data_IF_067649446867
#
_entry.id   IF_067649446867
#
_cell.length_a   1.000
_cell.length_b   1.000
_cell.length_c   1.000
_cell.angle_alpha   90.00
_cell.angle_beta   90.00
_cell.angle_gamma   90.00
#
_symmetry.space_group_name_H-M   'P 1'
#
loop_
_entity.id
_entity.type
_entity.pdbx_description
1 polymer ?
#
# COMPACT_ATOMS: atom_id res chain seq x y z
N UNK A 1 -42.42 42.79 42.10
CA UNK A 1 -41.50 41.81 41.25
C UNK A 1 -41.12 42.11 39.61
N UNK A 2 -41.36 43.11 39.20
CA UNK A 2 -40.60 43.39 37.31
C UNK A 2 -39.84 43.68 37.40
N UNK A 3 -39.00 45.05 38.55
CA UNK A 3 -37.49 45.06 38.16
C UNK A 3 -36.39 44.49 38.56
N UNK A 4 -36.39 43.37 38.96
CA UNK A 4 -35.11 42.32 38.83
C UNK A 4 -35.26 41.42 37.76
N UNK A 5 -35.71 41.34 36.92
CA UNK A 5 -35.76 40.60 35.42
C UNK A 5 -34.89 41.67 34.22
N UNK A 6 -34.80 42.58 34.70
CA UNK A 6 -34.27 43.99 33.22
C UNK A 6 -32.88 44.13 33.97
N UNK A 7 -32.54 43.91 35.06
CA UNK A 7 -30.95 43.99 35.70
C UNK A 7 -30.26 43.00 35.09
N UNK A 8 -30.62 41.67 35.11
CA UNK A 8 -30.28 40.34 35.40
C UNK A 8 -30.21 40.20 33.52
N UNK A 9 -30.78 40.75 32.76
CA UNK A 9 -30.82 40.63 31.09
C UNK A 9 -29.67 41.15 30.69
N UNK A 10 -29.34 42.38 31.20
CA UNK A 10 -27.84 43.08 30.48
C UNK A 10 -27.05 42.95 31.35
N UNK A 11 -26.83 42.29 32.47
CA UNK A 11 -25.68 41.83 32.75
C UNK A 11 -25.23 39.91 31.98
N UNK A 12 -26.31 39.54 31.33
CA UNK A 12 -25.65 38.47 30.61
C UNK A 12 -25.46 38.88 28.74
N UNK A 13 -26.35 39.72 28.84
CA UNK A 13 -25.82 40.51 27.30
C UNK A 13 -24.43 41.22 27.36
N UNK A 14 -24.19 41.45 28.82
CA UNK A 14 -22.57 42.37 28.79
C UNK A 14 -22.03 41.23 28.49
N UNK A 15 -22.65 40.26 29.43
CA UNK A 15 -21.16 38.93 29.70
C UNK A 15 -21.11 38.17 27.94
N UNK A 16 -21.98 38.07 27.44
CA UNK A 16 -21.79 37.53 26.07
C UNK A 16 -20.94 38.48 25.07
N UNK A 17 -20.50 39.86 25.08
CA UNK A 17 -20.01 40.45 24.40
C UNK A 17 -18.70 40.53 24.55
N UNK A 18 -18.69 40.15 26.00
CA UNK A 18 -17.24 41.11 26.94
C UNK A 18 -16.22 39.03 26.73
N UNK A 19 -17.28 37.85 26.25
CA UNK A 19 -16.68 36.66 25.89
C UNK A 19 -16.45 36.44 24.82
N UNK A 20 -17.27 37.51 23.67
CA UNK A 20 -17.08 36.92 22.16
C UNK A 20 -15.23 38.52 21.70
N UNK A 21 -15.21 39.01 22.48
CA UNK A 21 -13.96 39.77 22.48
C UNK A 21 -12.69 39.37 23.40
N UNK A 22 -12.74 38.48 24.17
CA UNK A 22 -11.50 38.68 24.70
C UNK A 22 -11.52 37.46 25.39
N UNK A 23 -12.47 36.45 24.88
CA UNK A 23 -12.56 34.92 25.46
C UNK A 23 -13.42 34.60 26.90
N UNK A 24 -13.21 33.18 26.58
CA UNK A 24 -13.74 32.63 28.28
C UNK A 24 -12.81 32.70 29.46
N UNK A 25 -13.31 34.01 30.24
CA UNK A 25 -12.66 34.45 31.43
C UNK A 25 -11.55 35.66 31.81
N UNK A 26 -11.72 36.50 29.84
CA UNK A 26 -10.79 37.49 29.52
C UNK A 26 -10.94 38.68 30.33
N UNK A 27 -13.01 38.76 30.20
CA UNK A 27 -13.21 39.76 31.17
C UNK A 27 -12.79 40.15 32.39
N UNK A 28 -12.07 39.04 33.41
CA UNK A 28 -11.50 39.25 35.14
C UNK A 28 -10.10 39.69 34.68
N UNK A 29 -9.64 39.53 33.34
CA UNK A 29 -7.92 40.29 33.02
C UNK A 29 -8.29 41.81 32.70
N UNK A 30 -9.23 42.27 32.65
CA UNK A 30 -9.79 43.74 31.98
C UNK A 30 -10.66 44.23 32.81
N UNK A 31 -11.64 43.85 33.71
CA UNK A 31 -12.51 44.24 35.07
C UNK A 31 -11.40 44.60 36.28
N UNK A 32 -10.53 43.62 36.67
CA UNK A 32 -9.72 44.28 38.04
C UNK A 32 -9.26 45.44 37.32
N UNK A 33 -8.24 45.33 36.45
CA UNK A 33 -6.90 46.36 36.80
C UNK A 33 -8.21 47.97 35.96
N UNK A 34 -9.16 47.86 35.58
CA UNK A 34 -10.23 48.78 35.13
C UNK A 34 -11.00 49.33 36.49
N UNK A 35 -11.13 48.59 37.66
CA UNK A 35 -11.82 49.01 38.27
C UNK A 35 -10.48 49.50 39.51
N UNK A 36 -8.88 49.02 39.36
CA UNK A 36 -8.35 49.59 40.41
C UNK A 36 -7.91 50.42 39.70
N UNK A 37 -7.62 51.28 38.32
CA UNK A 37 -7.61 52.71 37.31
C UNK A 37 -8.63 53.40 37.83
N UNK A 38 -9.85 53.10 37.99
CA UNK A 38 -11.24 54.30 38.23
C UNK A 38 -11.22 54.50 39.87
N UNK A 39 -10.54 53.62 40.55
CA UNK A 39 -10.16 53.56 42.26
C UNK A 39 -9.10 54.65 42.22
N UNK A 40 -8.27 54.30 41.89
CA UNK A 40 -7.38 55.28 41.63
C UNK A 40 -7.72 56.76 41.11
N UNK A 41 -8.24 57.09 39.84
CA UNK A 41 -8.82 58.08 39.68
C UNK A 41 -9.54 58.85 40.14
N UNK A 42 -10.70 57.83 41.31
CA UNK A 42 -11.73 58.62 41.75
C UNK A 42 -11.03 59.14 43.10
N UNK A 43 -9.62 58.63 43.84
CA UNK A 43 -8.65 58.57 44.96
C UNK A 43 -8.40 60.70 44.47
N UNK A 44 -7.85 60.37 43.29
CA UNK A 44 -7.17 62.03 42.87
C UNK A 44 -8.25 62.94 42.84
N UNK A 45 -9.12 62.45 42.32
CA UNK A 45 -10.55 63.60 41.99
C UNK A 45 -10.62 64.09 43.28
N UNK A 46 -10.94 63.18 44.73
CA UNK A 46 -10.96 63.37 45.64
C UNK A 46 -10.41 63.98 46.33
N UNK A 47 -9.00 63.94 46.31
CA UNK A 47 -8.10 64.68 46.71
C UNK A 47 -7.61 66.28 46.24
N UNK A 48 -8.10 66.48 44.77
CA UNK A 48 -8.20 67.79 44.07
C UNK A 48 -8.85 68.39 44.84
N UNK A 49 -10.36 67.80 45.45
CA UNK A 49 -11.51 68.39 45.90
C UNK A 49 -11.74 68.76 47.41
N UNK A 50 -10.48 68.27 48.02
CA UNK A 50 -10.19 68.18 49.49
C UNK A 50 -9.32 68.65 50.23
N UNK A 51 -8.71 69.35 49.37
CA UNK A 51 -6.74 69.83 49.78
C UNK A 51 -6.24 69.01 51.11
N UNK A 52 -6.59 68.15 51.21
CA UNK A 52 -5.83 67.30 52.70
C UNK A 52 -5.37 66.02 52.62
N UNK A 53 -4.75 65.66 51.80
CA UNK A 53 -4.26 64.28 51.71
C UNK A 53 -2.17 64.27 51.25
N UNK A 54 -1.49 63.58 52.31
CA UNK A 54 -0.12 64.12 52.14
C UNK A 54 0.10 62.98 51.03
N UNK A 55 2.05 63.52 50.99
CA UNK A 55 2.57 63.00 49.46
C UNK A 55 2.54 61.58 49.73
N UNK A 56 1.97 60.82 50.50
CA UNK A 56 2.72 59.11 50.22
C UNK A 56 1.37 58.49 49.22
N UNK A 57 -0.49 59.06 49.99
CA UNK A 57 -1.10 58.75 48.51
C UNK A 57 -0.74 59.13 47.12
N UNK A 58 -0.15 59.88 46.94
CA UNK A 58 0.13 60.04 45.22
C UNK A 58 0.72 59.09 44.80
N UNK A 59 1.99 58.42 45.30
CA UNK A 59 3.06 57.61 45.42
C UNK A 59 2.71 56.06 45.16
N UNK A 60 1.32 56.01 46.17
CA UNK A 60 0.62 54.83 46.02
C UNK A 60 -0.14 54.12 45.35
N UNK A 61 -0.90 55.28 44.32
CA UNK A 61 -1.14 55.81 43.26
C UNK A 61 -0.48 55.48 42.45
N UNK A 62 1.10 55.90 41.82
CA UNK A 62 1.52 55.80 40.68
C UNK A 62 2.18 54.20 41.38
N UNK A 63 2.71 53.92 41.96
CA UNK A 63 2.78 52.48 42.32
C UNK A 63 2.08 51.50 41.64
N UNK A 64 0.74 51.68 42.15
CA UNK A 64 -0.78 50.48 41.70
C UNK A 64 -0.82 50.57 40.12
N UNK A 65 -0.38 52.11 39.29
CA UNK A 65 -0.73 51.96 38.19
C UNK A 65 0.66 51.17 37.25
N UNK A 66 1.88 51.63 37.67
CA UNK A 66 3.15 50.86 37.68
C UNK A 66 3.11 49.56 37.55
N UNK A 67 2.50 48.81 38.65
CA UNK A 67 1.72 47.13 39.07
C UNK A 67 1.25 46.99 37.76
N UNK A 68 -0.02 47.80 37.58
CA UNK A 68 -1.51 47.13 36.31
C UNK A 68 -0.25 47.08 34.88
N UNK A 69 0.68 48.04 34.86
CA UNK A 69 1.21 48.11 33.46
C UNK A 69 2.19 46.85 33.29
N UNK A 70 3.03 46.63 34.50
CA UNK A 70 4.09 45.05 34.44
C UNK A 70 3.02 44.44 34.31
N UNK A 71 1.96 44.13 35.41
CA UNK A 71 1.34 42.80 34.61
C UNK A 71 0.95 43.00 33.19
N UNK A 72 0.29 44.08 32.69
CA UNK A 72 -0.37 43.91 31.10
C UNK A 72 0.83 43.64 30.04
N UNK A 73 1.89 44.20 30.26
CA UNK A 73 3.57 44.17 29.59
C UNK A 73 3.35 42.57 29.68
N UNK A 74 3.52 41.96 30.85
CA UNK A 74 3.70 40.08 31.06
C UNK A 74 2.55 39.73 30.64
N UNK A 75 1.53 40.20 30.60
CA UNK A 75 0.54 39.15 29.88
C UNK A 75 0.53 39.39 28.76
N UNK A 76 0.70 40.54 28.07
CA UNK A 76 1.11 40.48 26.29
C UNK A 76 2.18 40.25 25.42
N UNK A 77 2.86 39.79 26.55
CA UNK A 77 4.33 38.66 26.17
C UNK A 77 3.82 37.08 26.45
N UNK A 78 3.59 37.09 27.05
CA UNK A 78 2.74 35.72 27.24
C UNK A 78 1.92 35.50 26.13
N UNK A 79 0.67 35.95 25.95
CA UNK A 79 0.10 36.21 24.66
C UNK A 79 0.88 35.94 23.23
N UNK A 80 2.20 36.37 23.22
CA UNK A 80 2.97 36.69 21.93
C UNK A 80 3.70 35.43 22.15
N UNK A 81 4.07 34.99 22.97
CA UNK A 81 4.71 33.62 23.19
C UNK A 81 3.89 32.24 22.77
N UNK A 82 2.69 32.11 23.23
CA UNK A 82 1.46 31.33 22.75
C UNK A 82 1.33 31.50 21.69
N UNK A 83 1.16 32.41 20.83
CA UNK A 83 0.70 32.51 19.31
C UNK A 83 1.89 31.98 18.78
N UNK A 84 3.41 32.19 19.26
CA UNK A 84 4.56 32.25 18.53
C UNK A 84 4.46 30.42 18.83
N UNK A 85 4.62 30.11 19.95
CA UNK A 85 4.70 28.70 19.70
C UNK A 85 3.31 27.62 19.13
N UNK A 86 2.12 27.77 19.27
CA UNK A 86 1.03 27.46 18.43
C UNK A 86 1.63 27.34 16.76
N UNK A 87 2.59 28.67 16.11
CA UNK A 87 2.81 29.08 15.00
C UNK A 87 3.52 28.04 14.81
N UNK A 88 4.62 27.73 15.82
CA UNK A 88 5.99 26.56 15.56
C UNK A 88 5.15 25.28 15.33
N UNK A 89 4.38 24.69 16.24
CA UNK A 89 3.87 23.75 15.91
C UNK A 89 3.06 23.33 14.65
N UNK A 90 2.21 24.60 14.10
CA UNK A 90 1.79 24.47 12.81
C UNK A 90 2.56 23.96 11.84
N UNK A 91 3.81 24.49 12.04
CA UNK A 91 5.00 24.92 10.54
C UNK A 91 6.20 23.72 10.76
N UNK A 92 6.33 23.37 11.83
CA UNK A 92 7.41 22.56 11.97
C UNK A 92 6.86 21.00 12.53
N UNK A 93 7.14 19.74 12.43
CA UNK A 93 7.36 18.45 12.94
C UNK A 93 8.11 18.35 14.33
N UNK A 94 7.60 18.12 15.39
CA UNK A 94 8.28 17.48 16.71
C UNK A 94 9.12 16.76 16.65
N UNK A 95 9.58 15.78 15.91
CA UNK A 95 10.10 14.48 15.58
C UNK A 95 11.44 14.91 14.94
N UNK A 96 11.20 15.42 13.49
CA UNK A 96 12.10 15.21 12.86
C UNK A 96 12.82 16.74 12.72
N UNK A 97 11.88 18.03 12.96
CA UNK A 97 12.39 19.30 12.80
C UNK A 97 11.64 20.00 11.32
N UNK A 98 11.19 19.11 10.84
CA UNK A 98 11.01 19.51 9.27
C UNK A 98 9.94 20.23 9.02
N UNK A 99 9.76 21.62 8.18
CA UNK A 99 8.57 21.74 7.57
C UNK A 99 7.70 20.60 7.49
N UNK A 100 6.27 21.10 7.66
CA UNK A 100 4.99 20.34 7.60
C UNK A 100 4.25 20.40 6.85
N UNK A 101 3.21 19.60 6.35
CA UNK A 101 2.34 19.85 5.03
C UNK A 101 1.90 21.34 4.73
N UNK A 102 1.62 22.19 5.97
CA UNK A 102 0.82 23.58 6.10
C UNK A 102 1.58 24.02 5.63
N UNK A 103 3.87 24.27 5.40
CA UNK A 103 4.68 24.93 5.32
C UNK A 103 4.40 24.39 4.08
N UNK A 104 4.88 22.94 3.50
CA UNK A 104 4.74 22.97 2.11
C UNK A 104 3.55 23.38 1.21
N UNK A 105 2.23 23.50 1.38
CA UNK A 105 1.42 24.05 0.88
C UNK A 105 1.48 25.54 -0.08
N UNK A 106 2.39 26.18 1.48
CA UNK A 106 2.67 27.78 1.35
C UNK A 106 3.59 27.99 0.68
N UNK A 107 4.70 27.12 0.06
CA UNK A 107 6.36 27.20 -0.86
C UNK A 107 5.62 26.86 -2.00
N UNK A 108 4.91 25.51 -1.89
CA UNK A 108 4.37 25.04 -3.15
C UNK A 108 3.27 26.79 -4.14
N UNK A 109 2.53 27.28 -2.91
CA UNK A 109 1.31 28.38 -3.65
C UNK A 109 2.35 29.38 -4.25
N UNK A 110 3.37 29.60 -3.61
CA UNK A 110 4.12 30.56 -3.92
C UNK A 110 5.31 30.12 -5.49
N UNK A 111 5.77 29.35 -5.17
CA UNK A 111 6.47 28.27 -6.65
C UNK A 111 5.49 28.32 -7.31
N UNK A 112 4.07 28.05 -7.59
CA UNK A 112 3.16 28.30 -8.75
C UNK A 112 2.57 29.42 -8.89
N UNK A 113 2.38 30.42 -8.00
CA UNK A 113 2.27 31.83 -8.48
C UNK A 113 3.54 32.37 -8.64
N UNK A 114 4.98 32.37 -8.71
CA UNK A 114 5.62 33.34 -9.40
C UNK A 114 6.02 32.75 -10.89
N UNK A 115 6.03 31.53 -11.47
CA UNK A 115 5.59 31.20 -12.90
C UNK A 115 7.64 31.08 -13.55
N UNK A 116 7.99 31.65 -12.71
CA UNK A 116 9.42 31.92 -13.56
C UNK A 116 10.40 31.19 -12.46
N UNK A 117 10.44 30.10 -12.28
CA UNK A 117 11.32 28.84 -11.74
C UNK A 117 10.82 27.63 -11.63
N UNK A 118 11.17 26.50 -12.59
CA UNK A 118 10.73 25.29 -12.84
C UNK A 118 10.63 24.68 -11.27
N UNK A 119 10.11 23.91 -10.77
CA UNK A 119 10.17 23.40 -9.55
C UNK A 119 9.56 21.75 -9.82
N UNK A 120 10.58 20.27 -9.03
CA UNK A 120 9.85 19.46 -8.82
C UNK A 120 9.15 19.17 -7.27
N UNK A 121 8.51 18.32 -7.22
CA UNK A 121 7.77 17.97 -5.76
C UNK A 121 8.04 16.74 -6.29
N UNK A 122 8.84 16.21 -5.13
CA UNK A 122 9.16 14.73 -4.59
C UNK A 122 8.12 14.35 -3.57
N UNK A 123 7.16 13.74 -3.51
CA UNK A 123 6.39 12.89 -2.43
C UNK A 123 6.92 11.62 -2.33
N UNK A 124 7.58 11.28 -0.91
CA UNK A 124 8.27 10.04 -0.47
C UNK A 124 7.20 9.22 0.36
N UNK A 125 7.35 7.52 0.47
CA UNK A 125 6.35 7.07 1.33
C UNK A 125 7.26 5.87 1.99
N UNK A 126 7.57 5.92 3.06
CA UNK A 126 7.99 5.07 3.92
C UNK A 126 7.45 4.00 4.46
N UNK A 127 7.41 2.68 4.08
CA UNK A 127 6.26 1.39 4.17
C UNK A 127 7.49 0.33 5.50
N UNK A 128 6.55 -0.13 6.47
CA UNK A 128 6.91 -1.11 7.39
C UNK A 128 7.43 -0.27 8.56
N UNK A 129 7.08 1.19 8.40
CA UNK A 129 7.37 1.82 9.55
C UNK A 129 6.55 1.51 11.00
N UNK A 130 5.63 1.49 11.09
CA UNK A 130 4.46 1.14 11.77
C UNK A 130 5.12 -0.92 12.97
N UNK A 131 5.35 -1.62 12.05
CA UNK A 131 6.01 -2.93 12.27
C UNK A 131 7.48 -2.46 12.94
N UNK A 132 8.20 -1.26 12.70
CA UNK A 132 9.17 -0.84 13.33
C UNK A 132 9.38 -0.20 14.41
N UNK A 133 7.97 0.24 14.63
CA UNK A 133 7.61 1.11 16.08
C UNK A 133 7.20 -0.01 17.04
N UNK A 134 6.26 -0.67 16.38
CA UNK A 134 6.14 -1.91 17.19
C UNK A 134 6.96 -2.60 17.37
N UNK A 135 7.83 -3.21 16.76
CA UNK A 135 9.39 -4.05 17.07
C UNK A 135 10.36 -3.38 18.20
N UNK A 136 10.67 -2.02 18.21
CA UNK A 136 11.69 -1.53 18.84
C UNK A 136 11.52 -0.19 19.76
N UNK A 137 9.97 0.04 19.55
CA UNK A 137 8.88 1.12 20.38
C UNK A 137 9.26 2.51 19.90
N UNK A 138 9.02 3.54 20.30
CA UNK A 138 8.67 5.11 20.26
C UNK A 138 9.71 5.55 19.80
N UNK A 139 10.86 5.31 21.14
CA UNK A 139 12.06 6.39 21.04
C UNK A 139 13.26 6.14 19.80
N UNK A 140 13.00 4.78 19.41
CA UNK A 140 13.89 4.50 18.26
C UNK A 140 13.24 4.42 17.25
N UNK A 141 11.64 4.39 16.92
CA UNK A 141 11.14 4.68 15.92
C UNK A 141 11.36 6.32 15.49
N UNK A 142 11.04 7.26 16.98
CA UNK A 142 11.49 8.48 16.34
C UNK A 142 12.73 8.81 16.07
N UNK A 143 13.77 8.08 16.92
CA UNK A 143 15.31 8.57 16.02
C UNK A 143 15.76 8.01 14.95
N UNK A 144 15.24 7.09 14.36
CA UNK A 144 15.41 6.16 12.78
C UNK A 144 14.42 7.21 11.53
N UNK A 145 13.15 7.81 12.22
CA UNK A 145 12.55 8.94 11.37
C UNK A 145 13.17 9.89 11.40
N UNK A 146 14.20 10.94 12.54
CA UNK A 146 14.78 12.28 12.09
C UNK A 146 15.84 11.42 11.96
N UNK A 147 16.73 10.16 11.96
CA UNK A 147 17.51 10.07 10.82
C UNK A 147 17.53 10.43 9.30
N UNK A 148 16.08 9.86 8.87
CA UNK A 148 15.93 9.80 7.59
C UNK A 148 15.77 11.38 7.10
N UNK A 149 15.20 11.93 8.08
CA UNK A 149 15.25 13.73 7.71
C UNK A 149 16.58 14.18 7.38
N UNK A 150 17.26 13.72 8.49
CA UNK A 150 18.69 14.50 8.66
C UNK A 150 19.38 14.32 6.76
N UNK A 151 18.97 12.88 6.30
CA UNK A 151 19.70 12.53 5.28
C UNK A 151 18.64 13.17 3.75
N UNK A 152 17.80 13.23 4.29
CA UNK A 152 16.79 13.94 3.39
C UNK A 152 17.38 15.65 2.97
N UNK A 153 17.26 15.92 4.09
CA UNK A 153 18.15 17.69 4.24
C UNK A 153 19.22 17.65 3.57
N UNK A 154 20.38 16.56 3.93
CA UNK A 154 21.64 16.42 3.19
C UNK A 154 21.35 16.54 1.16
N UNK A 155 20.85 15.38 1.63
CA UNK A 155 20.10 15.54 0.04
C UNK A 155 19.44 16.58 -1.01
N UNK A 156 19.03 17.14 -0.15
CA UNK A 156 18.16 18.13 -0.88
C UNK A 156 18.53 19.44 -0.71
N UNK A 157 19.62 20.06 0.10
CA UNK A 157 19.95 21.54 0.45
C UNK A 157 21.11 21.70 -0.55
N UNK A 158 22.10 21.35 -1.11
CA UNK A 158 23.17 21.57 -1.76
C UNK A 158 22.60 21.97 -3.23
N UNK A 159 21.22 21.62 -3.48
CA UNK A 159 20.11 21.60 -4.90
C UNK A 159 19.37 23.23 -4.80
N UNK A 160 19.23 23.59 -3.88
CA UNK A 160 18.71 24.96 -3.40
C UNK A 160 17.15 24.27 -3.01
N UNK A 161 16.91 22.73 -2.83
CA UNK A 161 15.46 22.65 -2.26
C UNK A 161 15.17 22.89 -0.61
N UNK A 162 13.99 22.16 -0.38
CA UNK A 162 13.81 22.06 0.67
C UNK A 162 12.57 20.84 1.31
N UNK A 163 13.42 20.29 2.18
CA UNK A 163 12.75 18.79 2.67
C UNK A 163 11.36 19.39 3.89
N UNK A 164 10.31 18.35 3.40
CA UNK A 164 9.12 18.87 4.27
C UNK A 164 8.54 16.58 5.13
N UNK A 165 7.95 16.96 6.02
CA UNK A 165 7.45 15.79 6.63
C UNK A 165 6.08 16.21 6.24
N UNK A 166 4.89 15.54 5.50
CA UNK A 166 3.27 15.56 5.22
C UNK A 166 2.98 14.82 6.52
N UNK A 167 3.18 13.79 6.75
CA UNK A 167 2.68 12.97 7.80
C UNK A 167 3.64 11.91 8.37
N UNK A 168 2.91 10.71 9.30
CA UNK A 168 3.68 10.16 9.87
C UNK A 168 4.93 8.95 8.86
N UNK A 169 3.80 8.84 7.96
CA UNK A 169 5.09 7.79 6.83
C UNK A 169 5.72 8.90 5.13
N UNK A 170 5.09 10.14 5.44
CA UNK A 170 5.60 10.33 3.85
C UNK A 170 6.23 11.62 4.38
N UNK A 171 7.34 11.73 3.41
CA UNK A 171 8.22 13.12 3.35
C UNK A 171 8.19 13.72 1.71
N UNK A 172 8.43 14.90 1.98
CA UNK A 172 8.37 15.84 0.72
C UNK A 172 10.03 16.29 0.48
N UNK A 173 10.14 16.88 -0.55
CA UNK A 173 10.94 17.64 -1.79
C UNK A 173 10.64 18.50 -2.38
N UNK A 174 10.90 19.92 -2.00
CA UNK A 174 10.97 20.81 -3.07
C UNK A 174 12.52 21.18 -3.83
N UNK A 175 12.45 21.05 -5.05
CA UNK A 175 13.59 21.42 -5.57
C UNK A 175 13.64 21.74 -6.68
N UNK A 176 14.22 23.04 -7.07
CA UNK A 176 14.66 22.93 -8.70
C UNK A 176 14.70 21.76 -9.88
N UNK A 177 14.25 22.47 -10.55
CA UNK A 177 14.08 21.34 -11.92
C UNK A 177 15.00 21.49 -12.54
N UNK A 178 15.60 20.14 -12.75
CA UNK A 178 16.93 20.04 -13.72
C UNK A 178 16.75 19.25 -14.90
N UNK A 179 15.29 18.62 -14.98
CA UNK A 179 15.12 17.31 -15.97
C UNK A 179 15.48 15.70 -15.87
N UNK A 180 15.49 15.90 -15.13
CA UNK A 180 16.09 14.25 -14.46
C UNK A 180 15.45 13.19 -13.43
N UNK A 181 15.25 12.68 -13.30
CA UNK A 181 14.37 12.01 -12.30
C UNK A 181 14.92 12.05 -10.87
N UNK A 182 14.19 13.01 -10.27
CA UNK A 182 15.63 13.23 -9.02
C UNK A 182 14.91 11.93 -7.96
N UNK A 183 13.51 11.88 -7.74
CA UNK A 183 12.77 11.08 -6.61
C UNK A 183 13.62 9.54 -6.30
N UNK A 184 14.28 8.69 -7.61
CA UNK A 184 15.04 7.68 -7.31
C UNK A 184 16.72 7.94 -6.51
N UNK A 185 17.10 9.02 -6.80
CA UNK A 185 18.37 9.87 -6.32
C UNK A 185 18.00 10.05 -4.67
N UNK A 186 16.52 10.51 -4.68
CA UNK A 186 16.36 10.81 -3.05
C UNK A 186 16.37 9.76 -2.31
N UNK A 187 15.75 8.94 -2.95
CA UNK A 187 15.05 7.21 -2.81
C UNK A 187 16.61 6.66 -2.19
N UNK A 188 17.69 6.63 -3.01
CA UNK A 188 19.29 5.65 -2.62
C UNK A 188 19.74 6.72 -1.61
N UNK A 189 20.03 7.80 -1.90
CA UNK A 189 20.64 8.72 -0.74
C UNK A 189 19.54 8.73 0.84
N UNK A 190 18.48 8.61 0.69
CA UNK A 190 17.88 8.37 2.18
C UNK A 190 17.66 6.78 2.47
N UNK A 191 18.67 5.60 1.73
CA UNK A 191 18.78 4.41 2.21
C UNK A 191 19.45 4.22 3.58
N UNK A 192 19.33 3.09 3.90
CA UNK A 192 20.30 2.36 5.14
C UNK A 192 21.33 2.03 4.80
N UNK A 193 22.75 2.27 5.12
CA UNK A 193 23.96 1.69 4.73
C UNK A 193 24.06 0.48 5.21
N UNK A 194 25.00 -0.23 4.07
CA UNK A 194 25.16 -1.86 4.49
C UNK A 194 25.53 -1.91 6.31
N UNK A 195 25.43 -2.49 7.03
CA UNK A 195 25.87 -2.52 8.43
C UNK A 195 25.18 -1.67 9.48
N UNK A 196 24.18 -0.74 9.44
CA UNK A 196 22.92 -0.54 10.48
C UNK A 196 22.04 -1.32 10.34
N UNK A 197 22.12 -1.66 11.88
CA UNK A 197 21.10 -3.20 12.27
C UNK A 197 19.40 -2.33 11.46
N UNK A 198 19.79 -2.56 10.70
CA UNK A 198 17.93 -2.68 9.96
C UNK A 198 18.05 -4.25 9.65
N UNK A 199 17.66 -5.33 10.60
CA UNK A 199 17.05 -6.68 10.38
C UNK A 199 16.09 -6.79 9.83
N UNK A 200 15.83 -6.81 8.24
CA UNK A 200 14.69 -7.20 7.47
C UNK A 200 13.36 -7.03 7.42
N UNK A 201 13.17 -5.57 8.12
CA UNK A 201 11.99 -4.85 7.76
C UNK A 201 12.73 -4.00 6.57
N UNK A 202 12.42 -4.55 5.09
CA UNK A 202 12.48 -3.71 4.30
C UNK A 202 11.42 -2.68 4.37
N UNK A 203 11.77 -1.58 4.58
CA UNK A 203 10.83 0.03 4.24
C UNK A 203 10.93 -0.30 3.06
N UNK A 204 10.32 -0.56 2.33
CA UNK A 204 10.03 -0.12 0.43
C UNK A 204 9.54 1.47 0.78
N UNK A 205 10.20 1.87 -0.33
CA UNK A 205 10.28 3.57 -0.28
C UNK A 205 9.72 2.95 -2.13
N UNK A 206 8.55 3.75 -1.80
CA UNK A 206 7.85 4.46 -3.13
C UNK A 206 8.19 6.32 -2.67
N UNK A 207 8.31 6.51 -4.64
CA UNK A 207 7.94 7.69 -4.23
C UNK A 207 7.62 8.16 -5.97
N UNK A 208 6.56 9.41 -5.80
CA UNK A 208 6.27 10.10 -6.65
C UNK A 208 6.74 11.70 -7.03
N UNK A 209 6.39 11.95 -8.39
CA UNK A 209 7.09 13.10 -8.52
C UNK A 209 6.05 13.78 -9.47
N UNK A 210 5.86 15.36 -9.11
CA UNK A 210 5.27 16.56 -10.22
C UNK A 210 6.21 17.17 -10.03
N UNK A 211 6.28 17.74 -11.87
CA UNK A 211 6.50 19.31 -11.96
C UNK A 211 5.97 19.85 -12.09
N UNK A 212 6.43 21.70 -11.48
CA UNK A 212 5.53 22.43 -11.58
C UNK A 212 6.29 23.73 -11.94
N UNK A 213 5.63 24.84 -13.14
CA UNK A 213 4.05 24.13 -13.01
C UNK A 213 2.99 23.62 -13.96
N UNK A 214 3.81 22.69 -14.61
CA UNK A 214 3.66 22.53 -15.87
C UNK A 214 2.34 20.73 -15.50
N UNK A 215 2.86 20.45 -14.20
CA UNK A 215 1.71 19.03 -14.32
C UNK A 215 0.93 19.85 -13.01
N UNK A 216 0.90 20.89 -12.66
CA UNK A 216 -0.23 21.57 -11.40
C UNK A 216 0.01 23.13 -11.39
N UNK A 217 -1.23 23.63 -11.47
CA UNK A 217 -1.68 24.96 -11.47
C UNK A 217 -2.02 24.94 -10.13
N UNK A 218 -2.61 24.17 -9.06
CA UNK A 218 -3.06 24.21 -7.87
C UNK A 218 -2.19 23.17 -6.81
N UNK A 219 -1.58 24.14 -5.48
CA UNK A 219 -0.53 23.09 -4.66
C UNK A 219 -1.70 21.85 -3.91
N UNK A 220 -2.61 21.59 -3.74
CA UNK A 220 -3.43 21.04 -3.49
C UNK A 220 -3.22 19.66 -4.92
N UNK A 221 -4.24 19.91 -5.99
CA UNK A 221 -4.13 19.14 -7.45
C UNK A 221 -2.38 18.50 -7.27
N UNK A 222 -1.15 19.38 -7.21
CA UNK A 222 -0.04 18.76 -6.89
C UNK A 222 0.67 17.75 -6.18
N UNK A 223 0.29 18.24 -4.60
CA UNK A 223 0.23 16.84 -3.57
C UNK A 223 -0.81 15.52 -4.27
N UNK A 224 -2.08 16.52 -4.57
CA UNK A 224 -3.29 14.84 -5.44
C UNK A 224 -2.47 14.09 -6.22
N UNK A 225 -1.90 14.49 -7.16
CA UNK A 225 -0.84 13.68 -8.24
C UNK A 225 0.27 13.07 -7.44
N UNK A 226 1.40 13.83 -6.60
CA UNK A 226 2.21 13.34 -6.03
C UNK A 226 1.90 11.78 -5.51
N UNK A 227 0.87 12.34 -4.53
CA UNK A 227 0.34 11.22 -3.73
C UNK A 227 -0.16 9.90 -4.59
N UNK A 228 -0.60 9.93 -5.71
CA UNK A 228 -1.05 8.91 -7.04
C UNK A 228 -0.01 8.25 -7.67
N UNK A 229 0.96 8.89 -7.86
CA UNK A 229 1.96 8.57 -8.36
C UNK A 229 3.32 7.91 -7.67
N UNK A 230 3.07 8.23 -6.25
CA UNK A 230 3.53 7.28 -5.37
C UNK A 230 2.98 5.65 -5.68
N UNK A 231 1.69 5.61 -5.30
CA UNK A 231 0.77 4.45 -5.29
C UNK A 231 0.83 3.28 -6.53
N UNK A 232 1.40 4.43 -7.76
CA UNK A 232 0.67 3.72 -9.02
C UNK A 232 2.60 3.08 -9.11
N UNK A 233 3.50 4.23 -8.51
CA UNK A 233 4.77 3.17 -8.59
C UNK A 233 4.81 2.02 -8.10
N UNK A 234 4.86 1.65 -6.52
CA UNK A 234 4.46 0.79 -5.45
C UNK A 234 3.69 -0.13 -6.65
N UNK A 235 2.76 0.18 -7.28
CA UNK A 235 2.12 -0.88 -7.75
C UNK A 235 2.62 -1.65 -8.99
N UNK A 236 3.33 -0.62 -10.09
CA UNK A 236 4.33 -1.15 -10.69
C UNK A 236 5.18 -1.89 -10.51
N UNK A 237 5.91 -0.94 -9.60
CA UNK A 237 7.07 -2.19 -8.56
C UNK A 237 6.79 -3.75 -7.85
N UNK A 238 5.37 -3.56 -7.48
CA UNK A 238 5.07 -5.11 -7.00
C UNK A 238 4.64 -6.13 -8.37
N UNK A 239 3.91 -4.96 -9.02
CA UNK A 239 4.04 -6.11 -10.20
C UNK A 239 5.51 -6.54 -10.96
N UNK A 240 6.05 -6.06 -10.99
CA UNK A 240 7.30 -5.96 -11.86
C UNK A 240 8.24 -7.31 -10.91
N UNK A 241 8.14 -6.80 -9.50
CA UNK A 241 9.06 -7.86 -8.62
C UNK A 241 8.11 -9.41 -8.61
N UNK A 242 6.68 -9.28 -8.83
CA UNK A 242 5.85 -10.59 -8.73
C UNK A 242 6.20 -11.16 -10.21
N UNK A 243 6.11 -10.90 -11.24
CA UNK A 243 6.35 -11.43 -12.25
C UNK A 243 7.64 -12.09 -13.03
N UNK A 244 8.98 -10.67 -12.19
CA UNK A 244 10.15 -11.64 -12.02
C UNK A 244 10.24 -12.37 -11.12
N UNK A 245 9.61 -12.98 -10.15
CA UNK A 245 10.02 -13.97 -9.21
C UNK A 245 9.01 -15.10 -9.76
N UNK A 246 7.90 -15.07 -10.46
CA UNK A 246 7.62 -15.76 -10.84
C UNK A 246 8.32 -16.50 -11.93
N UNK A 247 8.38 -15.77 -12.73
CA UNK A 247 9.49 -16.35 -13.97
C UNK A 247 10.91 -17.19 -13.53
N UNK A 248 11.82 -16.42 -12.40
CA UNK A 248 12.91 -17.45 -12.10
C UNK A 248 12.30 -18.47 -11.35
N UNK A 249 10.94 -18.91 -10.62
CA UNK A 249 10.62 -19.73 -10.33
C UNK A 249 10.39 -20.65 -11.10
N UNK A 250 9.59 -20.38 -12.08
CA UNK A 250 9.16 -21.47 -13.55
C UNK A 250 10.28 -21.46 -14.26
N UNK A 251 11.51 -21.17 -14.30
CA UNK A 251 12.62 -21.29 -14.97
C UNK A 251 13.34 -22.36 -14.00
N UNK A 252 13.33 -22.10 -12.87
CA UNK A 252 13.81 -23.45 -11.89
C UNK A 252 13.11 -24.50 -11.83
N UNK A 253 11.60 -25.01 -12.41
CA UNK A 253 11.13 -25.91 -12.40
C UNK A 253 11.53 -26.51 -14.02
N UNK A 254 11.11 -25.56 -14.88
CA UNK A 254 11.41 -26.32 -15.92
C UNK A 254 12.84 -26.48 -16.45
N UNK A 255 13.99 -26.16 -15.80
CA UNK A 255 15.51 -26.91 -15.45
C UNK A 255 15.58 -27.89 -14.98
N UNK A 256 14.49 -28.32 -13.80
CA UNK A 256 14.41 -29.74 -12.97
C UNK A 256 13.33 -30.88 -13.71
N UNK A 257 12.46 -30.05 -14.32
CA UNK A 257 11.61 -31.13 -14.93
C UNK A 257 10.94 -30.32 -16.27
N UNK A 258 11.12 -30.40 -17.21
CA UNK A 258 10.57 -29.76 -18.39
C UNK A 258 9.96 -30.72 -18.92
N UNK A 259 9.46 -31.52 -18.30
CA UNK A 259 8.57 -32.42 -19.20
C UNK A 259 6.70 -31.69 -18.59
N UNK A 260 7.04 -31.06 -17.63
CA UNK A 260 5.99 -30.27 -16.64
C UNK A 260 5.27 -29.18 -17.25
N UNK A 261 6.09 -28.18 -18.16
CA UNK A 261 5.59 -27.13 -18.68
C UNK A 261 4.42 -26.76 -19.46
N UNK A 262 3.81 -28.33 -20.35
CA UNK A 262 2.52 -27.61 -21.06
C UNK A 262 1.68 -28.63 -19.77
N UNK A 263 2.12 -29.41 -19.30
CA UNK A 263 0.62 -29.98 -18.37
C UNK A 263 0.33 -28.74 -17.30
N UNK A 264 1.33 -28.01 -16.71
CA UNK A 264 1.17 -26.66 -16.01
C UNK A 264 0.56 -25.42 -16.50
N UNK A 265 0.63 -25.57 -17.73
CA UNK A 265 0.28 -24.52 -18.82
C UNK A 265 -1.62 -25.14 -19.13
N UNK A 266 -1.71 -26.17 -19.27
CA UNK A 266 -3.04 -26.65 -19.27
C UNK A 266 -3.71 -26.47 -18.24
N UNK A 267 -3.41 -26.86 -16.79
CA UNK A 267 -3.61 -26.12 -15.29
C UNK A 267 -4.16 -25.37 -15.64
N UNK A 268 -3.26 -24.27 -15.85
CA UNK A 268 -3.26 -22.91 -15.52
C UNK A 268 -4.31 -22.17 -16.33
N UNK A 269 -4.32 -22.45 -17.63
CA UNK A 269 -5.39 -21.79 -18.90
C UNK A 269 -7.00 -22.40 -18.41
N UNK A 270 -7.53 -23.58 -18.06
CA UNK A 270 -8.46 -23.86 -17.50
C UNK A 270 -8.55 -23.38 -15.70
N UNK A 271 -7.74 -23.27 -15.21
CA UNK A 271 -8.30 -22.51 -13.93
C UNK A 271 -8.68 -21.02 -14.49
N UNK A 272 -7.70 -20.57 -14.99
CA UNK A 272 -8.86 -19.18 -15.36
C UNK A 272 -9.89 -18.80 -15.81
N UNK A 273 -10.11 -20.22 -17.18
CA UNK A 273 -11.64 -20.31 -16.98
C UNK A 273 -12.40 -20.23 -16.76
N UNK A 274 -12.69 -21.17 -15.60
CA UNK A 274 -13.45 -21.53 -14.69
C UNK A 274 -13.56 -20.53 -13.84
N UNK A 275 -12.54 -20.02 -13.28
CA UNK A 275 -12.67 -18.83 -12.77
C UNK A 275 -13.25 -17.30 -13.09
N UNK A 276 -12.88 -17.31 -14.25
CA UNK A 276 -13.81 -16.20 -15.15
C UNK A 276 -15.51 -16.92 -14.94
N UNK A 277 -15.55 -18.20 -14.98
CA UNK A 277 -17.26 -18.47 -15.51
C UNK A 277 -18.05 -18.33 -14.01
N UNK A 278 -16.83 -18.53 -12.36
CA UNK A 278 -17.77 -18.24 -11.44
C UNK A 278 -17.92 -16.62 -11.03
N UNK A 279 -17.30 -15.75 -11.97
CA UNK A 279 -17.85 -14.60 -11.54
C UNK A 279 -16.44 -13.96 -10.77
N UNK A 280 -15.38 -14.12 -10.76
CA UNK A 280 -14.17 -14.08 -9.64
C UNK A 280 -13.66 -13.04 -10.28
N UNK A 281 -13.17 -12.10 -9.12
CA UNK A 281 -12.43 -10.71 -9.91
C UNK A 281 -10.70 -10.98 -10.37
N UNK A 282 -10.46 -10.10 -11.30
CA UNK A 282 -8.84 -9.75 -12.02
C UNK A 282 -8.02 -10.07 -11.02
N UNK A 283 -8.02 -9.62 -9.92
CA UNK A 283 -6.63 -10.21 -9.04
C UNK A 283 -7.27 -11.44 -8.32
N UNK A 284 -8.38 -12.05 -7.81
CA UNK A 284 -8.24 -13.35 -7.36
C UNK A 284 -8.09 -14.18 -9.12
N UNK A 285 -8.14 -13.82 -10.07
CA UNK A 285 -8.01 -14.53 -11.22
C UNK A 285 -6.60 -15.08 -11.62
N UNK A 286 -5.69 -13.72 -11.34
CA UNK A 286 -4.38 -13.26 -11.37
C UNK A 286 -3.41 -14.65 -10.14
N UNK A 287 -4.52 -14.24 -9.23
CA UNK A 287 -3.76 -14.83 -7.85
C UNK A 287 -3.73 -16.95 -8.21
N UNK A 288 -5.00 -17.24 -8.96
CA UNK A 288 -5.14 -18.65 -8.97
C UNK A 288 -4.09 -18.85 -10.29
N UNK A 289 -4.02 -18.29 -11.36
CA UNK A 289 -3.11 -18.00 -12.08
C UNK A 289 -1.69 -18.81 -11.90
N UNK A 290 -1.07 -17.72 -11.08
CA UNK A 290 0.47 -18.45 -10.40
C UNK A 290 -0.07 -19.28 -9.51
N UNK A 291 -0.63 -19.11 -8.44
CA UNK A 291 -1.00 -20.66 -7.64
C UNK A 291 -0.83 -22.19 -8.59
N UNK A 292 -1.65 -22.33 -9.91
CA UNK A 292 -1.99 -23.40 -10.79
C UNK A 292 -0.47 -23.55 -11.38
N UNK A 293 0.14 -22.76 -11.76
CA UNK A 293 2.00 -22.89 -12.26
C UNK A 293 2.43 -23.23 -11.13
N UNK A 294 2.54 -23.16 -9.62
CA UNK A 294 3.04 -23.17 -8.68
C UNK A 294 3.05 -24.12 -8.02
N UNK A 295 1.86 -24.87 -8.31
CA UNK A 295 1.25 -25.70 -7.21
C UNK A 295 2.12 -26.53 -6.72
N UNK A 296 3.23 -27.35 -7.20
CA UNK A 296 3.92 -28.62 -6.96
C UNK A 296 5.08 -28.09 -7.00
N UNK A 297 5.40 -26.58 -6.49
CA UNK A 297 7.02 -25.85 -6.52
C UNK A 297 8.17 -26.92 -5.21
N UNK A 298 6.86 -26.95 -4.25
CA UNK A 298 7.67 -27.39 -3.13
C UNK A 298 7.66 -29.36 -3.17
N UNK A 299 7.84 -29.93 -4.40
CA UNK A 299 8.28 -30.99 -4.86
C UNK A 299 9.71 -30.73 -4.74
N UNK A 300 10.87 -29.42 -5.03
CA UNK A 300 11.93 -29.01 -5.74
C UNK A 300 12.46 -29.25 -4.12
N UNK A 301 11.61 -29.85 -2.66
CA UNK A 301 12.06 -30.10 -1.57
C UNK A 301 12.31 -31.27 -0.89
N UNK A 302 11.57 -32.35 -2.34
CA UNK A 302 11.92 -33.86 -1.85
C UNK A 302 12.75 -34.24 -3.14
N UNK A 303 13.39 -35.37 -2.49
CA UNK A 303 14.86 -36.36 -2.62
C UNK A 303 14.65 -36.66 -4.08
N UNK A 304 14.97 -36.85 -5.22
CA UNK A 304 14.83 -37.25 -6.77
C UNK A 304 14.64 -38.50 -6.58
N UNK A 305 15.27 -39.14 -5.60
CA UNK A 305 15.62 -40.90 -5.58
C UNK A 305 13.98 -41.26 -5.65
N UNK A 306 13.32 -40.45 -4.33
CA UNK A 306 12.10 -41.10 -3.61
C UNK A 306 10.87 -40.04 -5.37
N UNK A 307 11.57 -39.12 -5.91
CA UNK A 307 10.46 -38.63 -6.98
C UNK A 307 10.37 -39.53 -7.71
N UNK A 308 11.52 -40.20 -8.38
CA UNK A 308 11.78 -41.45 -9.62
C UNK A 308 11.54 -43.16 -9.07
N UNK A 309 11.43 -42.92 -7.85
CA UNK A 309 11.10 -44.36 -7.15
C UNK A 309 9.69 -45.49 -8.53
N UNK A 310 10.37 -46.21 -8.94
CA UNK A 310 9.10 -47.24 -9.90
C UNK A 310 8.46 -48.06 -8.97
N UNK A 311 8.55 -48.33 -7.77
CA UNK A 311 8.03 -49.12 -6.37
C UNK A 311 7.01 -48.24 -5.52
N UNK A 312 6.50 -49.10 -4.15
CA UNK A 312 5.50 -48.06 -3.50
C UNK A 312 6.85 -47.35 -2.62
N UNK A 313 6.08 -46.39 -1.99
CA UNK A 313 7.14 -45.28 -1.75
C UNK A 313 6.58 -46.06 0.07
N UNK A 314 7.77 -45.91 1.12
CA UNK A 314 7.93 -46.03 2.75
C UNK A 314 7.22 -45.31 3.17
N UNK A 315 6.50 -45.36 4.57
CA UNK A 315 6.08 -44.49 5.26
C UNK A 315 6.77 -42.94 5.68
N UNK A 316 8.21 -42.95 5.33
CA UNK A 316 9.24 -41.81 5.45
C UNK A 316 9.06 -40.89 4.14
N UNK A 317 8.72 -41.33 2.91
CA UNK A 317 8.84 -40.96 1.37
C UNK A 317 7.99 -40.87 1.44
N UNK A 318 6.55 -41.40 1.60
CA UNK A 318 5.27 -40.63 1.23
C UNK A 318 4.83 -39.38 2.16
N UNK A 319 5.39 -39.46 3.54
CA UNK A 319 5.78 -38.11 4.27
C UNK A 319 6.37 -36.47 3.38
N UNK A 320 7.42 -37.02 3.23
CA UNK A 320 7.95 -36.27 2.19
C UNK A 320 7.23 -35.55 1.31
N UNK A 321 6.57 -36.92 -0.01
CA UNK A 321 5.71 -36.10 -1.04
C UNK A 321 4.80 -35.03 -0.13
N UNK A 322 3.87 -35.28 0.89
CA UNK A 322 2.33 -34.67 1.42
C UNK A 322 2.95 -33.81 2.31
N UNK A 323 4.42 -33.20 2.56
CA UNK A 323 4.53 -32.00 3.41
C UNK A 323 5.14 -30.91 1.84
N UNK A 324 5.50 -30.97 0.70
CA UNK A 324 5.33 -30.66 -0.12
C UNK A 324 4.35 -29.30 -0.69
N UNK A 325 3.22 -29.24 -0.28
CA UNK A 325 2.39 -28.19 0.05
C UNK A 325 3.30 -27.17 0.81
N UNK A 326 3.35 -27.36 2.30
CA UNK A 326 4.25 -26.60 3.20
C UNK A 326 5.70 -26.19 2.47
N UNK A 327 6.26 -26.97 1.81
CA UNK A 327 7.38 -26.34 1.13
C UNK A 327 7.13 -25.20 0.59
N UNK A 328 6.38 -25.79 -0.56
CA UNK A 328 5.60 -25.01 -1.68
C UNK A 328 5.16 -23.32 -0.85
N UNK A 329 4.35 -23.30 0.20
CA UNK A 329 3.91 -22.23 0.34
C UNK A 329 5.37 -21.28 0.87
N UNK A 330 5.95 -21.81 1.92
CA UNK A 330 7.54 -21.54 2.29
C UNK A 330 8.25 -20.67 1.18
N UNK A 331 8.33 -21.22 0.07
CA UNK A 331 9.16 -20.86 -1.26
C UNK A 331 8.26 -19.61 -1.49
N UNK A 332 7.00 -20.02 -1.97
CA UNK A 332 5.99 -18.94 -2.44
C UNK A 332 6.18 -17.41 -1.51
N UNK A 333 5.71 -17.71 -0.08
CA UNK A 333 5.67 -16.67 0.95
C UNK A 333 7.00 -15.85 0.91
N UNK A 334 8.36 -16.39 0.46
CA UNK A 334 9.67 -15.69 0.54
C UNK A 334 9.63 -15.35 -0.50
N UNK A 335 8.72 -15.41 -2.41
CA UNK A 335 9.03 -14.54 -3.05
C UNK A 335 8.59 -13.12 -2.80
N UNK A 336 9.41 -12.28 -3.94
CA UNK A 336 8.87 -10.42 -3.85
C UNK A 336 7.00 -10.59 -4.47
N UNK A 337 6.19 -10.47 -3.86
CA UNK A 337 5.12 -9.86 -4.44
C UNK A 337 4.45 -11.16 -4.91
N UNK A 338 4.53 -12.72 -4.20
CA UNK A 338 3.96 -13.69 -4.22
C UNK A 338 3.30 -14.51 -3.38
N UNK A 339 3.20 -13.62 -1.94
CA UNK A 339 3.03 -13.69 -0.52
C UNK A 339 1.46 -14.19 -1.19
N UNK A 340 0.86 -13.54 -1.58
CA UNK A 340 -1.17 -13.75 -2.02
C UNK A 340 -1.05 -14.69 -1.82
N UNK A 341 -0.40 -15.42 -2.97
CA UNK A 341 -0.61 -16.89 -3.55
C UNK A 341 -0.67 -18.15 -2.39
N UNK A 342 0.53 -18.21 -1.94
CA UNK A 342 1.51 -19.19 -0.94
C UNK A 342 0.09 -19.79 0.09
N UNK A 343 -1.05 -19.27 0.25
CA UNK A 343 -2.22 -20.16 0.67
C UNK A 343 -2.97 -20.61 -0.50
N UNK A 344 -2.99 -20.48 -1.98
CA UNK A 344 -3.99 -21.32 -2.50
C UNK A 344 -2.59 -22.35 -2.72
N UNK A 345 -1.26 -22.25 -3.11
CA UNK A 345 -0.69 -23.17 -3.29
C UNK A 345 -0.49 -24.30 -2.37
N UNK A 346 -0.48 -24.19 -0.92
CA UNK A 346 -0.71 -24.89 0.28
C UNK A 346 -1.98 -25.82 0.08
N UNK A 347 -2.74 -24.85 0.31
CA UNK A 347 -4.50 -26.24 0.09
C UNK A 347 -4.77 -26.78 -1.09
N UNK A 348 -3.90 -26.52 -2.63
CA UNK A 348 -4.23 -27.71 -3.35
C UNK A 348 -4.54 -28.89 -3.08
N UNK A 349 -3.62 -29.72 -2.53
CA UNK A 349 -4.42 -31.29 -2.21
C UNK A 349 -5.30 -31.47 -1.06
N UNK A 350 -5.57 -30.29 -0.28
CA UNK A 350 -6.76 -30.26 0.12
C UNK A 350 -8.23 -30.99 -0.56
N UNK A 351 -9.15 -31.56 0.05
CA UNK A 351 -10.50 -32.77 0.35
C UNK A 351 -11.12 -31.72 0.35
N UNK A 352 -12.11 -32.27 -0.30
CA UNK A 352 -13.32 -31.17 0.05
C UNK A 352 -14.26 -31.94 1.35
N UNK A 353 -14.10 -33.11 1.60
CA UNK A 353 -14.29 -34.14 2.48
C UNK A 353 -13.30 -33.77 4.06
N UNK A 354 -12.59 -33.10 3.85
CA UNK A 354 -11.53 -33.21 5.07
C UNK A 354 -10.42 -34.43 4.80
N UNK A 355 -10.56 -35.00 3.80
CA UNK A 355 -9.80 -35.91 4.07
C UNK A 355 -8.26 -35.66 3.30
N UNK A 356 -8.24 -34.29 2.97
CA UNK A 356 -6.66 -34.02 1.99
C UNK A 356 -5.86 -33.67 3.49
N UNK A 357 -4.57 -32.57 3.03
CA UNK A 357 -3.48 -32.19 3.42
C UNK A 357 -3.34 -31.93 2.79
N UNK A 358 -2.19 -30.48 3.74
CA UNK A 358 -1.63 -30.62 4.76
C UNK A 358 -2.43 -30.60 6.15
N UNK A 359 -3.01 -29.34 5.99
CA UNK A 359 -4.12 -29.15 6.93
C UNK A 359 -5.44 -29.66 7.25
N UNK A 360 -5.92 -30.67 6.51
CA UNK A 360 -7.11 -31.40 6.73
C UNK A 360 -8.57 -30.22 6.65
N UNK A 361 -8.37 -29.57 5.89
CA UNK A 361 -9.73 -28.55 5.84
C UNK A 361 -10.55 -28.79 5.42
N UNK A 362 -11.90 -28.56 5.38
CA UNK A 362 -13.15 -29.31 4.49
C UNK A 362 -14.33 -28.17 4.41
N UNK A 363 -14.99 -28.50 3.17
CA UNK A 363 -15.48 -27.64 2.27
C UNK A 363 -15.72 -26.43 1.98
N UNK A 364 -15.80 -25.18 2.53
CA UNK A 364 -15.71 -23.83 2.12
C UNK A 364 -14.33 -23.21 2.97
N UNK A 365 -13.86 -23.99 4.12
CA UNK A 365 -12.54 -23.63 4.57
C UNK A 365 -11.31 -23.45 3.56
N UNK A 366 -11.71 -24.46 2.59
CA UNK A 366 -10.57 -24.48 1.61
C UNK A 366 -10.48 -23.39 0.92
N UNK A 367 -9.51 -22.36 0.90
CA UNK A 367 -9.60 -21.39 -0.60
C UNK A 367 -10.55 -21.51 -2.10
N UNK A 368 -11.24 -20.97 -2.40
CA UNK A 368 -11.97 -21.59 -3.48
C UNK A 368 -10.91 -21.34 -4.67
N UNK A 369 -9.89 -20.70 -4.91
CA UNK A 369 -8.89 -20.94 -5.79
C UNK A 369 -8.23 -21.83 -5.59
N UNK A 370 -7.92 -22.65 -4.71
CA UNK A 370 -7.46 -24.42 -4.57
C UNK A 370 -8.17 -24.96 -4.70
N UNK A 371 -9.64 -25.05 -4.31
CA UNK A 371 -10.87 -26.08 -4.46
C UNK A 371 -10.98 -26.25 -6.64
N UNK A 372 -10.54 -24.92 -7.13
CA UNK A 372 -10.87 -24.51 -8.18
C UNK A 372 -9.47 -25.51 -9.05
N UNK A 373 -8.26 -25.46 -8.70
CA UNK A 373 -7.43 -25.95 -9.14
C UNK A 373 -7.05 -27.09 -8.84
N UNK A 374 -7.28 -27.75 -7.68
CA UNK A 374 -7.75 -29.23 -7.39
C UNK A 374 -8.67 -29.93 -8.53
N UNK A 375 -9.67 -29.20 -9.10
CA UNK A 375 -10.37 -29.87 -10.02
C UNK A 375 -9.78 -29.80 -11.52
N UNK A 376 -8.93 -28.59 -11.76
CA UNK A 376 -8.00 -28.60 -13.00
C UNK A 376 -6.98 -29.73 -12.76
N UNK A 377 -6.52 -29.67 -12.04
CA UNK A 377 -5.26 -30.71 -11.58
C UNK A 377 -5.22 -32.32 -12.20
N UNK A 378 -6.66 -32.31 -11.44
CA UNK A 378 -7.34 -33.99 -11.33
C UNK A 378 -8.15 -34.20 -13.22
N UNK A 379 -8.41 -33.25 -13.42
CA UNK A 379 -8.63 -32.91 -15.19
C UNK A 379 -7.72 -33.81 -16.17
N UNK A 380 -6.40 -32.59 -15.60
CA UNK A 380 -5.40 -32.87 -16.79
C UNK A 380 -4.27 -33.95 -16.17
N UNK A 381 -4.29 -34.69 -14.94
CA UNK A 381 -4.08 -35.87 -14.85
C UNK A 381 -4.27 -37.00 -15.59
N UNK A 382 -5.89 -37.11 -15.52
CA UNK A 382 -7.06 -37.86 -16.27
C UNK A 382 -6.51 -38.00 -18.08
N UNK A 383 -6.62 -36.89 -18.43
CA UNK A 383 -6.35 -36.38 -19.69
C UNK A 383 -5.52 -36.73 -20.52
N UNK A 384 -4.24 -36.83 -19.81
CA UNK A 384 -3.00 -36.45 -20.34
C UNK A 384 -2.16 -38.18 -20.07
N UNK A 385 -1.91 -38.02 -21.04
CA UNK A 385 -0.94 -39.67 -21.84
C UNK A 385 0.13 -39.57 -20.66
N UNK A 386 0.56 -40.40 -19.42
CA UNK A 386 0.99 -40.59 -18.64
C UNK A 386 2.50 -42.57 -19.13
N UNK A 387 2.85 -42.58 -18.50
CA UNK A 387 3.90 -43.99 -18.73
C UNK A 387 3.48 -45.45 -18.61
N UNK A 388 2.72 -45.41 -17.57
CA UNK A 388 1.50 -46.15 -17.29
C UNK A 388 0.21 -45.63 -16.65
N UNK A 389 -0.37 -44.97 -17.58
CA UNK A 389 -2.01 -44.80 -18.00
C UNK A 389 -2.36 -44.31 -19.11
N UNK A 390 -3.35 -44.58 -20.19
CA UNK A 390 -3.80 -44.43 -20.96
C UNK A 390 -4.56 -43.37 -20.90
N UNK A 391 -5.00 -42.39 -21.69
CA UNK A 391 -5.73 -40.74 -21.61
C UNK A 391 -7.04 -41.45 -21.77
N UNK A 392 -8.01 -40.93 -20.39
CA UNK A 392 -9.45 -41.73 -20.63
C UNK A 392 -10.30 -40.53 -21.70
N UNK A 393 -11.15 -40.94 -21.94
CA UNK A 393 -12.16 -40.46 -22.87
C UNK A 393 -12.45 -39.34 -21.87
N UNK A 394 -12.87 -37.79 -22.58
CA UNK A 394 -13.60 -36.85 -21.36
C UNK A 394 -14.69 -37.41 -20.82
N UNK A 395 -15.24 -38.00 -21.12
CA UNK A 395 -16.51 -38.67 -20.89
C UNK A 395 -16.39 -38.74 -19.56
N UNK A 396 -15.41 -40.39 -19.40
CA UNK A 396 -15.71 -41.03 -18.41
C UNK A 396 -14.47 -39.92 -17.39
N UNK A 397 -13.71 -39.12 -17.57
CA UNK A 397 -13.58 -38.02 -16.88
C UNK A 397 -13.82 -37.42 -16.29
N UNK A 398 -15.21 -36.91 -16.46
CA UNK A 398 -16.15 -36.33 -16.68
C UNK A 398 -17.18 -36.89 -15.66
N UNK A 399 -17.77 -38.08 -15.93
CA UNK A 399 -17.55 -38.93 -15.11
C UNK A 399 -17.41 -39.15 -13.50
N UNK A 400 -15.94 -39.76 -13.62
CA UNK A 400 -15.73 -39.97 -12.28
C UNK A 400 -15.39 -38.37 -11.66
N UNK A 401 -15.25 -37.45 -11.92
CA UNK A 401 -15.42 -35.76 -11.72
C UNK A 401 -16.63 -35.66 -10.60
N UNK A 402 -17.85 -35.81 -11.28
CA UNK A 402 -18.87 -35.71 -10.89
C UNK A 402 -18.97 -36.92 -10.03
N UNK A 403 -18.85 -38.25 -9.97
CA UNK A 403 -18.84 -39.38 -8.58
C UNK A 403 -17.95 -38.98 -7.66
N UNK A 404 -16.73 -38.32 -7.33
CA UNK A 404 -16.05 -37.65 -6.84
C UNK A 404 -16.40 -36.04 -6.36
N UNK A 405 -17.16 -35.74 -6.71
CA UNK A 405 -17.99 -34.10 -6.23
C UNK A 405 -18.92 -34.21 -4.63
N UNK A 406 -18.64 -33.75 -4.26
CA UNK A 406 -18.36 -33.28 -2.50
C UNK A 406 -17.97 -33.95 -1.98
N UNK A 407 -16.94 -34.80 -2.06
CA UNK A 407 -16.23 -35.88 -1.26
C UNK A 407 -14.89 -35.15 -1.90
N UNK A 408 -13.94 -35.55 -2.65
CA UNK A 408 -12.65 -35.03 -3.12
C UNK A 408 -12.83 -33.16 -4.02
N UNK A 409 -13.73 -33.33 -4.66
CA UNK A 409 -14.34 -31.94 -5.05
C UNK A 409 -15.15 -30.91 -4.68
N UNK A 410 -14.95 -29.63 -4.93
CA UNK A 410 -15.90 -28.96 -5.17
C UNK A 410 -17.20 -28.91 -5.84
N UNK A 411 -18.22 -29.60 -5.53
CA UNK A 411 -19.48 -29.83 -6.50
C UNK A 411 -19.51 -28.95 -7.20
N UNK A 412 -19.60 -27.18 -6.73
CA UNK A 412 -19.81 -26.14 -7.76
C UNK A 412 -18.20 -25.98 -8.72
N UNK A 413 -17.73 -26.12 -8.73
CA UNK A 413 -16.57 -26.14 -9.16
C UNK A 413 -16.66 -27.49 -10.81
N UNK A 414 -17.36 -28.68 -9.91
CA UNK A 414 -17.29 -29.82 -11.03
C UNK A 414 -18.13 -29.34 -12.25
N UNK A 415 -19.47 -28.61 -11.54
CA UNK A 415 -20.56 -28.21 -12.31
C UNK A 415 -20.47 -27.27 -13.21
N UNK A 416 -19.32 -26.15 -12.75
CA UNK A 416 -19.08 -25.11 -13.66
C UNK A 416 -18.00 -26.06 -14.92
N UNK A 417 -16.91 -26.86 -14.58
CA UNK A 417 -16.35 -27.25 -15.77
C UNK A 417 -17.22 -28.25 -16.60
N UNK A 418 -18.08 -29.24 -16.28
CA UNK A 418 -18.81 -29.84 -16.84
C UNK A 418 -19.73 -28.60 -17.90
N UNK A 419 -19.74 -27.51 -17.29
CA UNK A 419 -20.79 -26.84 -18.48
C UNK A 419 -20.29 -26.08 -19.38
N UNK A 420 -18.60 -25.86 -19.01
CA UNK A 420 -17.76 -25.38 -19.72
C UNK A 420 -17.18 -26.13 -21.17
N UNK A 421 -17.04 -27.34 -20.68
CA UNK A 421 -16.37 -28.60 -21.72
C UNK A 421 -18.22 -28.92 -22.42
N UNK A 422 -19.10 -28.60 -22.00
CA UNK A 422 -20.33 -28.80 -22.73
C UNK A 422 -20.69 -27.98 -24.08
N UNK A 423 -20.26 -26.76 -23.13
CA UNK A 423 -19.96 -25.35 -24.35
C UNK A 423 -19.03 -25.78 -25.67
N UNK A 424 -17.70 -26.26 -25.23
CA UNK A 424 -16.48 -26.54 -26.14
C UNK A 424 -17.29 -27.36 -27.34
N UNK A 425 -17.39 -28.58 -26.46
CA UNK A 425 -18.11 -29.61 -27.68
C UNK A 425 -19.48 -28.86 -28.56
N UNK A 426 -20.17 -28.74 -28.16
CA UNK A 426 -21.47 -27.67 -28.67
C UNK A 426 -21.02 -26.66 -29.64
N UNK A 427 -19.43 -25.99 -29.12
CA UNK A 427 -18.95 -25.14 -30.18
C UNK A 427 -18.81 -25.37 -31.59
N UNK A 428 -18.05 -26.67 -31.27
CA UNK A 428 -17.22 -27.37 -32.17
C UNK A 428 -18.26 -27.99 -33.37
N UNK A 429 -19.96 -28.22 -33.36
CA UNK A 429 -20.80 -28.77 -33.65
C UNK A 429 -21.33 -27.52 -34.93
N UNK A 430 -21.89 -26.53 -33.72
CA UNK A 430 -22.21 -25.16 -34.59
C UNK A 430 -20.95 -25.10 -35.35
N UNK A 431 -19.71 -24.59 -35.95
CA UNK A 431 -18.65 -24.44 -36.70
C UNK A 431 -18.39 -25.50 -38.04
N UNK A 432 -18.54 -26.88 -37.80
CA UNK A 432 -18.88 -27.31 -39.11
C UNK A 432 -20.17 -27.43 -40.13
N UNK A 433 -20.79 -26.66 -39.50
CA UNK A 433 -22.53 -26.98 -39.82
C UNK A 433 -22.68 -25.94 -40.86
N UNK A 434 -22.66 -24.61 -40.45
CA UNK A 434 -22.85 -23.31 -41.33
C UNK A 434 -21.62 -23.35 -42.15
N UNK A 435 -21.69 -23.88 -43.65
CA UNK A 435 -21.84 -23.07 -44.97
C UNK A 435 -21.97 -21.96 -45.05
N UNK A 436 -20.70 -21.24 -45.17
CA UNK A 436 -20.38 -19.81 -45.76
C UNK A 436 -21.02 -19.92 -47.34
N UNK A 437 -22.26 -19.00 -47.23
CA UNK A 437 -22.79 -19.01 -48.77
C UNK A 437 -21.70 -17.95 -49.30
N UNK A 438 -20.72 -17.86 -50.42
CA UNK A 438 -19.86 -16.55 -51.51
C UNK A 438 -18.78 -16.73 -51.09
N UNK A 439 -18.08 -17.43 -51.13
CA UNK A 439 -16.54 -17.24 -51.46
C UNK A 439 -16.01 -18.41 -52.77
N UNK A 440 -15.99 -18.03 -53.82
CA UNK A 440 -15.07 -18.67 -55.01
C UNK A 440 -13.79 -18.88 -54.76
N UNK A 441 -13.26 -20.19 -54.94
CA UNK A 441 -11.60 -20.70 -54.66
C UNK A 441 -10.67 -19.79 -55.59
N UNK A 442 -10.34 -19.03 -55.00
CA UNK A 442 -9.07 -18.24 -55.56
C UNK A 442 -8.05 -19.27 -56.16
N UNK A 443 -8.57 -19.70 -57.21
CA UNK A 443 -6.98 -20.60 -58.43
C UNK A 443 -5.82 -19.23 -58.15
N UNK A 444 -4.53 -19.63 -57.76
CA UNK A 444 -3.80 -18.30 -57.56
C UNK A 444 -2.46 -18.53 -57.47
N UNK A 445 -1.87 -19.49 -58.97
CA UNK A 445 -0.48 -20.15 -58.34
C UNK A 445 0.73 -19.09 -57.60
N UNK A 446 1.43 -19.44 -56.42
CA UNK A 446 2.77 -19.34 -56.61
C UNK A 446 4.12 -20.12 -56.33
N UNK A 447 4.68 -21.15 -56.91
CA UNK A 447 6.17 -21.57 -56.61
C UNK A 447 6.74 -21.02 -55.72
N UNK A 448 7.56 -21.46 -54.60
CA UNK A 448 8.46 -20.92 -54.02
C UNK A 448 9.49 -22.27 -54.05
N UNK A 449 10.36 -22.60 -54.33
CA UNK A 449 11.68 -22.56 -54.77
C UNK A 449 12.58 -23.91 -53.91
N UNK A 450 12.75 -25.37 -54.13
CA UNK A 450 13.80 -25.92 -53.34
C UNK A 450 14.70 -25.67 -53.43
N UNK A 451 15.76 -25.79 -52.47
CA UNK A 451 17.41 -26.30 -52.45
C UNK A 451 17.83 -25.07 -51.53
N UNK A 452 18.37 -25.71 -50.31
CA UNK A 452 19.66 -25.90 -50.05
C UNK A 452 20.32 -26.97 -49.09
N UNK A 453 21.49 -28.21 -49.29
CA UNK A 453 22.13 -29.19 -49.31
C UNK A 453 22.34 -29.03 -47.87
N UNK A 454 22.59 -30.14 -47.14
CA UNK A 454 23.26 -30.78 -46.39
C UNK A 454 24.76 -30.93 -46.71
N UNK A 455 26.05 -30.83 -45.81
CA UNK A 455 27.27 -31.11 -46.38
C UNK A 455 27.26 -32.39 -46.01
N UNK A 456 28.08 -33.80 -46.66
CA UNK A 456 28.12 -35.04 -46.20
C UNK A 456 29.41 -35.43 -45.21
N UNK A 457 29.18 -36.75 -44.87
CA UNK A 457 30.45 -37.69 -44.42
C UNK A 457 30.93 -38.52 -45.24
N UNK A 458 32.41 -37.94 -45.27
CA UNK A 458 33.66 -38.87 -45.39
C UNK A 458 34.51 -38.87 -45.80
N UNK A 459 35.99 -38.94 -44.94
CA UNK A 459 36.93 -39.73 -45.45
C UNK A 459 37.86 -40.19 -43.86
#
# INVERSE_FOLDING_TARGET
MIFSEKVILSSKRARGVWTALVGPGGWRAVAWPAAFAMAALLLLIFDHLQQRITQLVFWLCVGLIACVFAWLVETARRQTMALASERRLKLLDVVTGLPTRTALQGDLAWTVSAQRERRTLVVLELEGLQAYYDGFGSATGDGFVSQIAGRLVEAVAPLGGTAYRIDATRFAAVVPADGRAFGENLLAAISPQPGEHASDLLIGRSYGEVSLPEGAEDPEVALQIAGQNVTDNKQRQQRSARRQAHAVLMAVLDARRPDLREHLRSIAYRSISLSRRLGLDRHAIDDIFLASELQDIGLLAVPEAVLEKKGPLDVGEASLIRNHPVAGERIVASAPGLASVAALVRSTPERFDGRGYPDGLAGEEIPLGARIIAVCVAFAAMTSHRPYQAARSEDDVLDELQRCAGSQFDPLVVEALVAELGEELGGATATVGAGIPGLEPISGQNRVPATVQAPGEAD
#
